data_IF_211864482684
#
_entry.id   IF_211864482684
#
_cell.length_a   1.000
_cell.length_b   1.000
_cell.length_c   1.000
_cell.angle_alpha   90.00
_cell.angle_beta   90.00
_cell.angle_gamma   90.00
#
_symmetry.space_group_name_H-M   'P 1'
#
loop_
_entity.id
_entity.type
_entity.pdbx_description
1 polymer ?
#
# COMPACT_ATOMS: atom_id res chain seq x y z
N UNK A 1 -30.92 -20.83 -1.73
CA UNK A 1 -31.43 -20.05 -0.93
C UNK A 1 -30.73 -18.41 -1.71
N UNK A 2 -30.71 -18.33 -3.00
CA UNK A 2 -29.65 -17.04 -3.61
C UNK A 2 -30.28 -15.56 -3.53
N UNK A 3 -30.40 -15.04 -2.92
CA UNK A 3 -30.84 -13.86 -2.58
C UNK A 3 -30.27 -12.82 -1.50
N UNK A 4 -29.13 -12.23 -2.36
CA UNK A 4 -29.17 -11.06 -1.30
C UNK A 4 -28.01 -10.19 -0.57
N UNK A 5 -26.44 -10.82 -0.67
CA UNK A 5 -25.61 -10.26 -0.16
C UNK A 5 -25.04 -9.52 -1.06
N UNK A 6 -25.53 -8.01 -1.19
CA UNK A 6 -24.69 -7.32 -1.53
C UNK A 6 -23.21 -7.83 -2.40
N UNK A 7 -22.66 -7.67 -3.38
CA UNK A 7 -21.54 -8.29 -3.87
C UNK A 7 -20.57 -6.97 -3.61
N UNK A 8 -19.77 -6.92 -2.77
CA UNK A 8 -19.23 -5.89 -1.51
C UNK A 8 -18.03 -4.94 -2.91
N UNK A 9 -18.71 -3.84 -3.12
CA UNK A 9 -18.25 -3.46 -4.26
C UNK A 9 -16.63 -3.36 -4.15
N UNK A 10 -15.98 -3.09 -5.62
CA UNK A 10 -14.72 -3.31 -5.85
C UNK A 10 -14.28 -2.12 -5.06
N UNK A 11 -14.40 -1.14 -4.27
CA UNK A 11 -13.22 -0.12 -3.49
C UNK A 11 -13.32 -0.98 -1.73
N UNK A 12 -14.58 -1.30 -1.64
CA UNK A 12 -14.81 -1.57 -0.38
C UNK A 12 -13.88 -3.31 -0.70
N UNK A 13 -13.98 -3.89 -1.55
CA UNK A 13 -13.28 -5.36 -1.69
C UNK A 13 -11.74 -4.83 -1.54
N UNK A 14 -11.01 -4.09 -2.33
CA UNK A 14 -9.99 -3.29 -2.16
C UNK A 14 -9.20 -2.82 -0.88
N UNK A 15 -10.12 -2.48 -0.08
CA UNK A 15 -9.66 -1.79 0.99
C UNK A 15 -9.51 -3.37 2.28
N UNK A 16 -10.58 -3.95 1.97
CA UNK A 16 -10.09 -5.22 2.87
C UNK A 16 -9.01 -5.98 2.47
N UNK A 17 -8.98 -6.22 1.43
CA UNK A 17 -7.74 -6.35 1.03
C UNK A 17 -6.31 -5.96 1.22
N UNK A 18 -6.54 -4.45 0.97
CA UNK A 18 -5.18 -3.90 1.44
C UNK A 18 -4.94 -3.77 3.26
N UNK A 19 -6.23 -3.83 4.04
CA UNK A 19 -5.86 -3.85 5.42
C UNK A 19 -5.55 -5.87 5.82
N UNK A 20 -5.94 -6.72 5.04
CA UNK A 20 -5.59 -7.88 5.84
C UNK A 20 -4.00 -8.42 4.97
N UNK A 21 -3.31 -7.14 3.88
CA UNK A 21 -2.03 -7.36 3.68
C UNK A 21 -1.29 -6.40 4.84
N UNK A 22 -1.65 -5.57 5.03
CA UNK A 22 -1.37 -4.57 6.25
C UNK A 22 -1.38 -5.59 7.94
N UNK A 23 -1.95 -6.00 8.27
CA UNK A 23 -2.14 -6.82 9.32
C UNK A 23 -3.26 -8.11 9.21
N UNK A 24 -2.74 -9.22 9.03
CA UNK A 24 -3.38 -10.36 8.30
C UNK A 24 -4.33 -10.99 9.36
N UNK A 25 -3.85 -10.42 10.70
CA UNK A 25 -4.66 -10.58 12.27
C UNK A 25 -5.84 -10.42 12.17
N UNK A 26 -6.28 -9.01 11.66
CA UNK A 26 -7.58 -8.12 11.81
C UNK A 26 -8.37 -8.94 10.46
N UNK A 27 -8.17 -10.20 9.69
CA UNK A 27 -8.90 -10.73 8.93
C UNK A 27 -10.37 -10.88 9.67
N UNK A 28 -10.40 -12.20 9.78
CA UNK A 28 -11.94 -12.18 11.04
C UNK A 28 -12.73 -11.27 11.97
N UNK A 29 -11.99 -10.65 12.55
CA UNK A 29 -13.00 -9.63 13.39
C UNK A 29 -12.99 -8.57 12.43
N UNK A 30 -13.01 -8.20 11.14
CA UNK A 30 -13.36 -7.01 9.74
C UNK A 30 -14.38 -7.93 9.07
N UNK A 31 -14.20 -9.59 8.75
CA UNK A 31 -15.24 -9.86 7.98
C UNK A 31 -16.55 -9.75 9.16
N UNK A 32 -16.35 -10.39 10.09
CA UNK A 32 -17.29 -10.50 11.11
C UNK A 32 -17.90 -9.43 11.40
N UNK A 33 -17.75 -8.08 11.33
CA UNK A 33 -18.45 -6.64 11.55
C UNK A 33 -18.92 -6.58 9.95
N UNK A 34 -18.53 -6.97 9.38
CA UNK A 34 -19.59 -6.90 8.10
C UNK A 34 -20.34 -8.06 7.45
N UNK A 35 -20.58 -9.05 8.68
CA UNK A 35 -21.69 -9.58 8.60
C UNK A 35 -21.14 -10.98 7.60
N UNK A 36 -19.79 -11.26 6.96
CA UNK A 36 -19.31 -12.48 6.20
C UNK A 36 -18.84 -13.60 7.66
N UNK A 37 -19.01 -14.59 6.55
CA UNK A 37 -17.85 -15.72 7.28
C UNK A 37 -16.66 -15.68 6.14
N UNK A 38 -15.47 -16.35 6.61
CA UNK A 38 -14.14 -16.83 5.67
C UNK A 38 -14.92 -17.72 4.13
N UNK A 39 -16.47 -18.57 4.47
CA UNK A 39 -16.65 -18.87 3.16
C UNK A 39 -17.27 -17.89 2.23
N UNK A 40 -18.09 -16.79 2.78
CA UNK A 40 -18.79 -15.32 2.17
C UNK A 40 -17.13 -14.83 1.56
N UNK A 41 -16.39 -14.59 2.13
CA UNK A 41 -15.28 -13.58 1.73
C UNK A 41 -14.87 -14.43 0.79
N UNK A 42 -14.52 -16.14 1.02
CA UNK A 42 -13.78 -16.80 -0.07
C UNK A 42 -14.38 -16.53 -1.61
N UNK A 43 -15.27 -16.43 -1.84
CA UNK A 43 -16.73 -16.42 -2.86
C UNK A 43 -16.45 -15.03 -3.39
N UNK A 44 -15.92 -13.63 -2.71
CA UNK A 44 -16.32 -12.54 -3.07
C UNK A 44 -14.86 -12.10 -3.10
N UNK A 45 -13.82 -13.07 -3.15
CA UNK A 45 -12.36 -12.85 -3.32
C UNK A 45 -12.25 -13.77 -4.74
N UNK A 46 -12.54 -14.89 -4.97
CA UNK A 46 -12.81 -15.04 -6.30
C UNK A 46 -13.57 -14.98 -7.28
N UNK A 47 -14.93 -13.95 -7.19
CA UNK A 47 -15.39 -13.11 -7.78
C UNK A 47 -14.61 -12.30 -8.24
N UNK A 48 -13.58 -11.34 -7.94
CA UNK A 48 -13.25 -9.97 -7.88
C UNK A 48 -11.57 -10.58 -8.55
N UNK A 49 -11.06 -11.80 -8.28
CA UNK A 49 -9.80 -12.46 -8.72
C UNK A 49 -10.36 -12.20 -10.19
N UNK A 50 -11.32 -13.69 -10.52
CA UNK A 50 -11.73 -14.00 -12.26
C UNK A 50 -11.84 -12.66 -12.82
N UNK A 51 -12.87 -11.24 -12.18
CA UNK A 51 -13.03 -9.94 -12.89
C UNK A 51 -11.38 -9.32 -13.47
N UNK A 52 -11.04 -9.26 -12.40
CA UNK A 52 -9.56 -8.54 -12.90
C UNK A 52 -8.91 -9.47 -13.73
N UNK A 53 -8.83 -10.69 -13.66
CA UNK A 53 -7.95 -11.82 -14.66
C UNK A 53 -8.31 -11.56 -16.01
N UNK A 54 -9.95 -11.70 -15.88
CA UNK A 54 -10.57 -11.59 -17.21
C UNK A 54 -9.80 -10.23 -18.23
N UNK A 55 -10.05 -8.79 -17.19
CA UNK A 55 -9.44 -7.98 -17.86
C UNK A 55 -8.31 -7.42 -17.98
N UNK A 56 -7.11 -8.34 -17.34
CA UNK A 56 -5.86 -8.59 -17.92
C UNK A 56 -5.35 -9.54 -19.07
N UNK A 57 -6.33 -10.18 -19.28
CA UNK A 57 -6.49 -11.18 -20.81
C UNK A 57 -6.65 -10.64 -21.63
N UNK A 58 -7.81 -9.88 -21.64
CA UNK A 58 -8.12 -9.08 -22.67
C UNK A 58 -7.65 -7.53 -23.54
N UNK A 59 -6.17 -7.52 -22.40
CA UNK A 59 -5.74 -6.47 -22.62
C UNK A 59 -3.85 -6.42 -23.56
N UNK A 60 -3.91 -8.07 -24.34
CA UNK A 60 -2.64 -7.81 -25.04
C UNK A 60 -2.67 -7.26 -25.88
N UNK A 61 -3.93 -6.14 -25.90
CA UNK A 61 -3.87 -5.04 -26.83
C UNK A 61 -3.22 -3.47 -26.68
N UNK A 62 -2.24 -3.60 -26.99
CA UNK A 62 -1.46 -2.26 -27.07
C UNK A 62 -1.68 -1.48 -26.07
N UNK A 63 -1.29 -1.23 -24.86
CA UNK A 63 -1.02 0.25 -23.87
C UNK A 63 -2.26 0.29 -23.18
N UNK A 64 -3.37 0.01 -23.35
CA UNK A 64 -4.92 -0.07 -22.82
C UNK A 64 -4.45 -0.66 -21.37
N UNK A 65 -4.99 -0.15 -20.02
CA UNK A 65 -5.06 -0.44 -18.95
C UNK A 65 -6.88 -0.38 -18.50
N UNK A 66 -7.42 -1.56 -17.95
CA UNK A 66 -8.59 -2.07 -17.95
C UNK A 66 -9.08 -0.56 -17.10
N UNK A 67 -10.38 0.15 -17.42
CA UNK A 67 -10.68 0.45 -16.16
C UNK A 67 -11.24 0.21 -14.86
N UNK A 68 -11.10 -1.66 -14.69
CA UNK A 68 -11.63 -1.90 -13.26
C UNK A 68 -9.96 -1.87 -12.66
N UNK A 69 -8.76 -3.08 -13.62
CA UNK A 69 -7.70 -2.47 -12.82
C UNK A 69 -6.98 -0.75 -12.35
N UNK A 70 -7.42 -0.39 -13.25
CA UNK A 70 -7.33 1.35 -13.12
C UNK A 70 -8.03 1.73 -11.61
N UNK A 71 -9.49 0.91 -11.74
CA UNK A 71 -10.23 1.24 -10.14
C UNK A 71 -9.82 0.80 -8.68
N UNK A 72 -9.20 -0.75 -9.16
CA UNK A 72 -8.59 -1.24 -7.97
C UNK A 72 -7.39 -0.83 -7.99
N UNK A 73 -6.35 -0.85 -8.72
CA UNK A 73 -5.65 -0.02 -8.00
C UNK A 73 -5.52 1.27 -6.74
N UNK A 74 -6.02 2.17 -7.79
CA UNK A 74 -6.63 3.31 -7.10
C UNK A 74 -6.87 3.48 -5.75
N UNK A 75 -8.18 2.32 -5.50
CA UNK A 75 -8.49 2.03 -4.37
C UNK A 75 -7.83 1.52 -3.37
N UNK A 76 -7.14 0.43 -3.72
CA UNK A 76 -5.95 -0.68 -3.04
C UNK A 76 -5.00 0.71 -2.60
N UNK A 77 -4.46 1.48 -3.24
CA UNK A 77 -3.45 2.43 -2.71
C UNK A 77 -3.62 3.31 -2.01
N UNK A 78 -4.62 3.51 -2.21
CA UNK A 78 -5.40 5.12 -1.55
C UNK A 78 -5.77 4.23 0.24
N UNK A 79 -5.88 2.87 0.00
CA UNK A 79 -5.93 2.05 0.85
C UNK A 79 -4.89 1.89 2.13
N UNK A 80 -3.83 1.60 1.51
CA UNK A 80 -2.43 1.30 1.87
C UNK A 80 -1.96 2.70 2.53
N UNK A 81 -1.78 3.43 1.64
CA UNK A 81 -1.50 5.35 1.94
C UNK A 81 -2.41 5.27 3.65
N UNK A 82 -3.65 4.89 3.71
CA UNK A 82 -4.52 5.54 4.74
C UNK A 82 -4.16 4.54 6.17
N UNK A 83 -3.92 3.50 6.00
CA UNK A 83 -3.54 2.20 6.74
C UNK A 83 -1.68 2.91 7.37
N UNK A 84 -0.61 2.72 6.61
CA UNK A 84 0.54 3.14 6.84
C UNK A 84 0.69 4.93 7.51
N UNK A 85 -0.46 5.25 7.85
CA UNK A 85 -0.44 6.50 8.75
C UNK A 85 0.32 8.12 7.91
N UNK A 86 0.07 8.66 9.05
CA UNK A 86 0.87 10.09 8.27
C UNK A 86 2.86 9.59 8.22
N UNK A 87 3.47 10.49 7.15
CA UNK A 87 4.60 10.17 6.58
C UNK A 87 5.41 10.66 8.18
N UNK A 88 6.05 9.98 7.90
CA UNK A 88 7.71 10.04 9.38
C UNK A 88 8.04 11.54 9.25
N UNK A 89 8.45 12.11 10.26
CA UNK A 89 9.00 13.41 9.96
C UNK A 89 10.46 13.68 9.26
N UNK A 90 10.75 14.34 9.13
CA UNK A 90 12.03 14.22 8.29
C UNK A 90 13.26 13.66 9.38
N UNK A 91 12.96 14.17 10.72
CA UNK A 91 14.54 13.47 10.90
C UNK A 91 14.47 12.30 11.14
N UNK A 92 13.48 10.99 11.46
CA UNK A 92 12.71 9.95 11.47
C UNK A 92 13.16 9.49 9.96
N UNK A 93 13.02 10.54 9.23
CA UNK A 93 12.97 10.10 7.66
C UNK A 93 14.93 9.44 7.43
N UNK A 94 15.21 10.72 7.63
CA UNK A 94 16.76 11.18 7.37
C UNK A 94 17.45 9.55 8.65
N UNK A 95 17.18 9.68 9.87
CA UNK A 95 17.66 7.99 10.10
C UNK A 95 17.65 7.06 9.91
N UNK A 96 16.37 6.65 8.82
CA UNK A 96 16.31 5.53 7.81
C UNK A 96 17.39 5.25 6.42
N UNK A 97 17.36 6.77 6.07
CA UNK A 97 18.10 6.93 5.19
C UNK A 97 19.80 6.54 5.30
N UNK A 98 20.16 6.71 6.25
CA UNK A 98 21.57 7.28 7.12
C UNK A 98 22.05 5.84 7.58
N UNK A 99 20.69 4.65 7.94
CA UNK A 99 21.28 3.14 7.99
C UNK A 99 21.60 2.46 6.47
N UNK A 100 20.13 2.69 5.79
CA UNK A 100 20.63 2.26 4.56
C UNK A 100 21.87 2.92 3.71
N UNK A 101 22.11 4.06 3.52
CA UNK A 101 23.70 4.18 3.35
C UNK A 101 25.08 3.45 3.69
N UNK A 102 24.81 3.46 5.49
CA UNK A 102 25.71 2.60 6.24
C UNK A 102 25.95 1.03 5.68
N UNK A 103 24.95 0.73 4.65
CA UNK A 103 25.16 -0.65 4.10
C UNK A 103 24.04 -1.37 4.77
N UNK A 104 23.19 -1.26 5.52
CA UNK A 104 22.05 -2.03 5.89
C UNK A 104 20.90 -2.28 5.41
N UNK A 105 20.60 -3.54 4.98
CA UNK A 105 19.55 -3.75 4.07
C UNK A 105 18.25 -3.40 4.65
N UNK A 106 16.91 -3.21 3.86
CA UNK A 106 16.33 -2.14 4.09
C UNK A 106 15.02 -2.67 5.48
N UNK A 107 15.20 -4.35 5.21
CA UNK A 107 13.97 -4.63 6.00
C UNK A 107 14.80 -4.43 7.67
N UNK A 108 16.22 -4.83 7.40
CA UNK A 108 16.90 -4.59 8.87
C UNK A 108 16.71 -3.12 9.29
N UNK A 109 16.82 -2.10 8.36
CA UNK A 109 17.02 -0.64 9.08
C UNK A 109 15.29 -0.30 9.25
N UNK A 110 14.40 -1.01 9.06
CA UNK A 110 13.09 -0.69 9.02
C UNK A 110 12.72 -1.13 10.20
N UNK A 111 12.92 -2.29 10.61
CA UNK A 111 12.88 -3.46 12.17
C UNK A 111 13.91 -2.22 12.97
N UNK A 112 15.04 -2.39 12.64
CA UNK A 112 15.39 -1.87 13.89
C UNK A 112 15.28 0.12 14.66
N UNK A 113 14.43 0.66 13.31
CA UNK A 113 13.64 1.73 13.86
C UNK A 113 12.36 1.55 14.42
N UNK A 114 11.46 0.40 14.05
CA UNK A 114 10.62 0.32 14.29
C UNK A 114 9.57 1.21 13.63
N UNK A 115 9.75 0.49 12.33
CA UNK A 115 9.12 1.08 10.96
C UNK A 115 8.95 0.44 9.84
N UNK A 116 7.31 0.09 9.35
CA UNK A 116 6.73 -0.64 8.91
C UNK A 116 6.91 -0.12 7.15
N UNK A 117 7.14 -1.25 6.28
CA UNK A 117 7.50 -1.04 5.01
C UNK A 117 6.36 0.10 4.73
N UNK A 118 5.27 -0.17 4.44
CA UNK A 118 4.46 0.89 3.93
C UNK A 118 4.61 2.52 4.79
N UNK A 119 4.81 2.29 5.85
CA UNK A 119 5.04 3.82 6.49
C UNK A 119 6.21 4.16 6.26
N UNK A 120 7.60 3.82 5.54
CA UNK A 120 8.30 4.09 4.89
C UNK A 120 8.17 4.25 3.44
N UNK A 121 7.46 3.61 2.84
CA UNK A 121 7.24 4.06 1.38
C UNK A 121 6.32 5.20 0.86
N UNK A 122 5.25 5.68 2.15
CA UNK A 122 4.39 6.53 1.84
C UNK A 122 5.24 8.00 2.46
N UNK A 123 6.54 7.77 3.44
CA UNK A 123 7.07 8.92 3.71
C UNK A 123 8.48 9.15 2.76
N UNK A 124 9.17 8.21 1.78
CA UNK A 124 10.09 8.48 0.85
C UNK A 124 9.27 9.15 -0.28
N UNK A 125 8.34 9.37 -0.90
CA UNK A 125 6.99 9.43 -1.71
C UNK A 125 6.72 11.10 -1.22
N UNK A 126 6.53 11.13 -0.01
CA UNK A 126 6.36 12.72 0.48
C UNK A 126 7.64 14.00 0.56
N UNK A 127 8.91 13.04 0.96
CA UNK A 127 9.37 13.85 0.93
C UNK A 127 10.54 14.06 -0.66
N UNK A 128 10.55 12.90 -1.45
CA UNK A 128 10.76 13.12 -2.28
C UNK A 128 10.17 14.14 -3.07
N UNK A 129 8.80 14.18 -3.18
CA UNK A 129 8.29 15.46 -3.71
C UNK A 129 8.64 16.60 -3.09
N UNK A 130 8.19 16.89 -1.69
CA UNK A 130 8.82 17.96 -0.56
C UNK A 130 10.36 18.52 -1.34
N UNK A 131 11.32 17.61 -1.76
CA UNK A 131 12.62 17.91 -1.79
C UNK A 131 12.43 18.98 -3.61
N UNK A 132 11.85 18.51 -4.29
CA UNK A 132 11.67 19.21 -5.37
C UNK A 132 10.77 20.60 -5.26
N UNK A 133 10.05 20.49 -4.22
CA UNK A 133 9.62 22.33 -3.83
C UNK A 133 10.63 23.23 -3.00
N UNK A 134 11.84 22.33 -1.68
CA UNK A 134 11.79 22.90 -1.01
C UNK A 134 13.51 22.53 -0.90
N UNK A 135 14.33 23.38 -1.31
CA UNK A 135 16.05 23.51 -1.22
C UNK A 135 16.34 22.83 -0.09
N UNK A 136 15.65 23.02 0.99
CA UNK A 136 16.50 22.68 2.73
C UNK A 136 16.51 21.70 2.88
N UNK A 137 14.95 20.99 2.67
CA UNK A 137 15.21 19.69 2.37
C UNK A 137 15.84 18.80 1.14
N UNK A 138 15.70 19.32 0.06
CA UNK A 138 16.28 18.80 -0.95
C UNK A 138 17.97 18.62 -0.76
N UNK A 139 18.75 19.88 0.32
CA UNK A 139 20.12 19.68 0.98
C UNK A 139 20.02 18.34 1.92
N UNK A 140 18.87 18.08 2.79
CA UNK A 140 18.68 17.12 4.14
C UNK A 140 19.27 16.25 3.31
N UNK A 141 18.29 15.83 2.60
CA UNK A 141 18.58 14.64 1.55
C UNK A 141 19.48 14.23 1.16
N UNK A 142 20.17 15.22 0.66
CA UNK A 142 21.70 14.83 -0.43
C UNK A 142 22.75 15.35 1.09
N UNK A 143 22.56 16.11 2.14
CA UNK A 143 23.31 16.11 3.04
C UNK A 143 24.50 15.33 3.86
N UNK A 144 23.41 13.85 3.66
CA UNK A 144 24.32 12.32 4.03
C UNK A 144 25.72 11.96 2.92
N UNK A 145 26.18 12.64 2.42
CA UNK A 145 26.97 12.80 0.99
C UNK A 145 28.19 13.56 1.11
N UNK A 146 28.30 14.08 2.48
CA UNK A 146 29.38 14.79 2.80
C UNK A 146 30.50 14.02 3.16
N UNK A 147 31.44 13.65 2.62
CA UNK A 147 32.77 13.99 2.34
C UNK A 147 33.34 13.60 3.83
N UNK A 148 33.99 12.29 3.36
CA UNK A 148 35.70 12.05 4.00
C UNK A 148 37.02 12.32 3.19
#
# INVERSE_FOLDING_TARGET
MAAMRQQLDLATYARLLATFAHDPTTREPLLAAQGLTEDDWLAIDEHWQDALDAEGEEEEVEGHVAPLLIAFDRAFSEAQQQLAGAPLDLNRYLEVLQRLRAGHDLTQALAEAGIGLSRYLVSHAHWARRAQEDEAVREALQGGESKD
#
